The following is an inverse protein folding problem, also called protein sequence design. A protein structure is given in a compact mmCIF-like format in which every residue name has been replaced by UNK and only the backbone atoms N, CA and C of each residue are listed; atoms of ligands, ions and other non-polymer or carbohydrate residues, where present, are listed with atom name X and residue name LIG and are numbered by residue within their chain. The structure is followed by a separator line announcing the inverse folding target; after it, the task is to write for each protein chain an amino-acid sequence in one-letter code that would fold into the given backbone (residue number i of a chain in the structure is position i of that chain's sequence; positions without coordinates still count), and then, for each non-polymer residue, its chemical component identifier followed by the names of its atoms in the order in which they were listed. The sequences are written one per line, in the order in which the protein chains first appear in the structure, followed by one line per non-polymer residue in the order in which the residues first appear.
data_IF_739717602116
#
_entry.id   IF_739717602116
#
_cell.length_a   1.000
_cell.length_b   1.000
_cell.length_c   1.000
_cell.angle_alpha   90.00
_cell.angle_beta   90.00
_cell.angle_gamma   90.00
#
_symmetry.space_group_name_H-M   'P 1'
#
loop_
_entity.id
_entity.type
_entity.pdbx_description
1 polymer ?
#
# COMPACT_ATOMS: atom_id res chain seq x y z
N UNK A 1 1.47 -0.24 -28.22
CA UNK A 1 2.70 0.54 -27.34
C UNK A 1 2.57 0.30 -25.83
N UNK A 2 3.82 -0.16 -25.33
CA UNK A 2 3.60 -0.54 -23.97
C UNK A 2 4.36 0.75 -23.43
N UNK A 3 3.55 1.28 -22.27
CA UNK A 3 4.14 2.54 -21.46
C UNK A 3 4.18 2.09 -20.12
N UNK A 4 4.92 2.78 -19.63
CA UNK A 4 5.02 3.08 -18.18
C UNK A 4 3.69 3.86 -17.37
N UNK A 5 3.29 3.42 -16.50
CA UNK A 5 2.21 4.04 -15.77
C UNK A 5 3.12 5.44 -14.57
N UNK A 6 2.25 6.15 -14.59
CA UNK A 6 2.80 7.69 -13.79
C UNK A 6 3.06 7.31 -12.69
N UNK A 7 1.63 6.21 -11.48
CA UNK A 7 1.48 5.89 -10.61
C UNK A 7 2.07 5.02 -9.94
N UNK A 8 2.19 3.72 -10.56
CA UNK A 8 2.95 2.46 -10.24
C UNK A 8 4.09 2.19 -10.90
N UNK A 9 4.57 2.53 -12.04
CA UNK A 9 6.19 2.36 -12.38
C UNK A 9 5.93 1.46 -13.39
N UNK A 10 4.69 0.51 -13.37
CA UNK A 10 4.49 -0.67 -14.32
C UNK A 10 4.13 -0.43 -15.68
N UNK A 11 4.37 -1.32 -16.22
CA UNK A 11 4.57 -1.40 -18.22
C UNK A 11 3.24 -2.06 -18.74
N UNK A 12 2.46 -1.21 -19.29
CA UNK A 12 1.23 -2.16 -20.12
C UNK A 12 1.06 -1.37 -20.96
N UNK A 13 0.43 -2.22 -21.77
CA UNK A 13 0.22 -1.70 -23.26
C UNK A 13 -1.45 -1.10 -23.44
N UNK A 14 -0.79 0.27 -23.66
CA UNK A 14 -1.53 1.48 -23.91
C UNK A 14 -2.33 1.08 -25.22
N UNK A 15 -3.75 1.26 -24.76
CA UNK A 15 -4.75 1.47 -26.16
C UNK A 15 -4.42 3.07 -26.99
N UNK A 16 -4.27 3.72 -26.33
CA UNK A 16 -4.13 5.42 -27.15
C UNK A 16 -3.06 5.67 -26.57
N UNK A 17 -2.51 6.65 -27.68
CA UNK A 17 -1.18 7.25 -26.89
C UNK A 17 -1.39 8.49 -26.29
N UNK A 18 -2.50 9.08 -25.67
CA UNK A 18 -2.77 9.55 -24.01
C UNK A 18 -2.58 8.86 -23.03
N UNK A 19 -2.47 7.86 -22.66
CA UNK A 19 -2.70 6.70 -21.85
C UNK A 19 -1.65 6.80 -20.95
N UNK A 20 -1.68 7.28 -19.90
CA UNK A 20 -0.98 7.77 -18.36
C UNK A 20 -0.43 6.82 -17.34
N UNK A 21 -1.81 5.59 -17.36
CA UNK A 21 -2.29 4.77 -16.21
C UNK A 21 -2.61 3.53 -16.62
N UNK A 22 -1.84 2.35 -16.14
CA UNK A 22 -2.59 1.45 -16.46
C UNK A 22 -3.75 0.59 -15.74
N UNK A 23 -4.57 1.20 -14.83
CA UNK A 23 -5.38 0.91 -14.63
C UNK A 23 -6.29 2.52 -14.47
N UNK A 24 -7.80 2.06 -14.27
CA UNK A 24 -8.62 3.24 -13.40
C UNK A 24 -7.99 2.86 -11.90
N UNK A 25 -7.61 2.52 -11.21
CA UNK A 25 -7.49 2.71 -9.78
C UNK A 25 -6.13 3.04 -9.90
N UNK A 26 -5.29 3.12 -10.33
CA UNK A 26 -4.30 4.10 -10.59
C UNK A 26 -4.48 5.44 -10.97
N UNK A 27 -5.76 5.43 -12.04
CA UNK A 27 -6.23 6.88 -12.30
C UNK A 27 -6.71 7.45 -11.34
N UNK A 28 -7.35 7.18 -10.31
CA UNK A 28 -8.52 7.14 -9.37
C UNK A 28 -7.05 7.83 -8.10
N UNK A 29 -6.04 7.11 -8.05
CA UNK A 29 -5.03 7.64 -6.94
C UNK A 29 -4.15 8.77 -7.43
N UNK A 30 -3.84 9.10 -8.57
CA UNK A 30 -3.86 10.09 -9.33
C UNK A 30 -4.66 11.43 -9.15
N UNK A 31 -5.88 11.40 -9.45
CA UNK A 31 -6.94 12.51 -9.01
C UNK A 31 -6.83 12.56 -7.66
N UNK A 32 -6.91 11.56 -6.61
CA UNK A 32 -6.93 11.85 -5.42
C UNK A 32 -5.79 12.43 -4.53
N UNK A 33 -4.48 12.99 -5.33
CA UNK A 33 -3.14 13.48 -4.81
C UNK A 33 -2.41 12.43 -4.10
N UNK A 34 -2.51 10.89 -4.22
CA UNK A 34 -1.50 9.96 -3.63
C UNK A 34 -0.30 10.12 -4.52
N UNK A 35 0.19 10.85 -4.56
CA UNK A 35 1.61 10.91 -5.22
C UNK A 35 2.46 10.13 -4.34
N UNK A 36 2.66 8.52 -4.78
CA UNK A 36 3.53 7.93 -4.60
C UNK A 36 5.06 7.76 -4.83
N UNK A 37 6.06 8.72 -3.86
CA UNK A 37 6.74 8.67 -4.22
C UNK A 37 8.33 7.50 -3.97
N UNK A 38 7.63 6.50 -3.84
CA UNK A 38 8.45 5.09 -3.68
C UNK A 38 8.49 4.84 -4.61
N UNK A 39 9.88 4.30 -5.17
CA UNK A 39 10.14 3.72 -6.41
C UNK A 39 9.96 2.33 -6.10
N UNK A 40 9.00 1.95 -6.86
CA UNK A 40 8.70 0.20 -6.82
C UNK A 40 9.37 -0.31 -8.35
N UNK A 41 10.48 -0.31 -7.75
CA UNK A 41 11.52 -0.90 -8.53
C UNK A 41 10.59 -2.26 -8.76
N UNK A 42 11.06 -2.86 -9.84
CA UNK A 42 10.16 -4.58 -10.61
C UNK A 42 10.70 -5.33 -9.11
N UNK A 43 9.75 -6.19 -9.19
CA UNK A 43 10.36 -7.46 -7.67
C UNK A 43 11.57 -8.14 -8.54
N UNK A 44 12.59 -8.39 -8.39
CA UNK A 44 13.85 -9.19 -8.63
C UNK A 44 12.56 -10.36 -9.35
N UNK A 45 13.85 -11.02 -10.85
CA UNK A 45 12.80 -12.06 -11.40
C UNK A 45 13.45 -13.24 -10.26
N UNK A 46 14.44 -13.04 -9.68
CA UNK A 46 14.03 -14.30 -8.21
C UNK A 46 13.33 -14.51 -7.31
N UNK A 47 12.50 -13.23 -6.96
CA UNK A 47 11.32 -12.81 -6.62
C UNK A 47 10.65 -14.00 -6.11
N UNK A 48 10.17 -14.57 -4.95
CA UNK A 48 9.57 -15.99 -4.73
C UNK A 48 9.05 -15.71 -3.33
N UNK A 49 7.89 -15.52 -2.83
CA UNK A 49 7.34 -15.91 -1.97
C UNK A 49 6.29 -17.17 -2.02
N UNK A 50 6.22 -18.39 -0.80
CA UNK A 50 5.01 -18.74 -0.83
C UNK A 50 3.47 -18.20 -0.59
N UNK A 51 2.69 -18.41 -1.00
CA UNK A 51 1.51 -17.96 -0.21
C UNK A 51 1.48 -17.98 1.02
N UNK A 52 1.97 -18.98 1.93
CA UNK A 52 1.76 -18.58 3.12
C UNK A 52 2.93 -17.78 3.84
N UNK A 53 4.10 -17.33 3.09
CA UNK A 53 4.84 -16.31 3.49
C UNK A 53 4.63 -15.21 3.83
N UNK A 54 3.52 -14.98 2.65
CA UNK A 54 2.46 -13.84 2.29
C UNK A 54 1.49 -13.81 3.39
N UNK A 55 0.67 -14.29 3.41
CA UNK A 55 -0.48 -14.79 4.79
C UNK A 55 0.57 -14.50 6.10
N UNK A 56 1.44 -14.85 6.39
CA UNK A 56 2.35 -14.49 7.36
C UNK A 56 2.54 -13.46 7.55
N UNK A 57 3.32 -12.59 6.62
CA UNK A 57 3.38 -11.24 6.48
C UNK A 57 2.43 -10.57 6.86
N UNK A 58 1.06 -10.62 5.65
CA UNK A 58 -0.06 -9.85 6.43
C UNK A 58 -0.99 -10.08 7.74
N UNK A 59 -0.38 -10.91 8.00
CA UNK A 59 -0.82 -11.47 9.75
C UNK A 59 -0.46 -10.36 10.69
N UNK A 60 1.13 -10.20 10.51
CA UNK A 60 2.05 -9.59 11.47
C UNK A 60 1.50 -7.80 11.41
N UNK A 61 1.31 -7.90 10.06
CA UNK A 61 0.72 -6.25 9.77
C UNK A 61 -0.43 -5.66 10.57
N UNK A 62 -1.57 -7.19 10.29
CA UNK A 62 -2.85 -6.74 11.23
C UNK A 62 -2.45 -6.60 12.61
N UNK A 63 -1.84 -7.51 13.37
CA UNK A 63 -1.22 -7.87 14.81
C UNK A 63 -0.78 -6.69 15.14
N UNK A 64 0.50 -6.28 14.33
CA UNK A 64 1.17 -4.84 15.13
C UNK A 64 0.20 -4.00 14.81
N UNK A 65 -1.02 -3.33 13.76
CA UNK A 65 -1.90 -2.83 14.18
C UNK A 65 -2.85 -2.25 15.19
N UNK A 66 -3.34 -3.89 15.74
CA UNK A 66 -4.16 -3.91 16.51
C UNK A 66 -3.06 -4.14 18.17
N UNK A 67 -1.83 -4.01 17.94
CA UNK A 67 -0.86 -3.33 18.83
C UNK A 67 -0.59 -2.27 19.31
N UNK A 68 -0.74 -1.57 18.18
CA UNK A 68 -0.57 -0.19 18.61
C UNK A 68 -2.01 0.42 19.04
N UNK A 69 -2.93 -0.39 18.30
CA UNK A 69 -4.19 0.26 18.82
C UNK A 69 -4.59 -0.01 20.89
N UNK A 70 -4.02 -1.21 21.12
CA UNK A 70 -4.07 -1.78 22.61
C UNK A 70 -3.26 -0.48 23.13
N UNK A 71 -2.21 -0.13 22.91
CA UNK A 71 -0.97 0.14 22.99
C UNK A 71 -1.51 1.73 23.87
N UNK A 72 -2.24 2.05 22.11
CA UNK A 72 -2.84 3.41 22.02
C UNK A 72 -3.58 3.69 24.18
N UNK A 73 -4.23 3.18 24.37
CA UNK A 73 -5.29 2.82 25.01
C UNK A 73 -4.11 2.74 26.76
N UNK A 74 -3.17 2.30 26.54
CA UNK A 74 -2.53 1.87 27.87
C UNK A 74 -1.11 3.05 27.72
N UNK A 75 -1.15 4.34 26.97
CA UNK A 75 -0.23 5.21 27.10
C UNK A 75 -0.87 7.22 27.54
N UNK A 76 -0.45 7.40 27.93
CA UNK A 76 -0.58 8.88 27.82
C UNK A 76 -0.17 9.89 27.07
N UNK A 77 -0.99 10.93 26.81
CA UNK A 77 -1.14 11.69 25.87
C UNK A 77 0.61 12.46 25.85
N UNK A 78 0.71 12.86 24.44
CA UNK A 78 0.62 12.87 23.32
C UNK A 78 0.56 11.95 22.44
N UNK A 79 1.00 10.96 23.03
CA UNK A 79 1.51 9.00 22.74
C UNK A 79 0.26 8.61 21.98
N UNK A 80 -0.76 8.15 23.14
CA UNK A 80 -1.62 7.40 22.67
C UNK A 80 -2.27 7.83 21.54
N UNK A 81 -2.38 9.12 21.08
CA UNK A 81 -3.15 9.70 19.78
C UNK A 81 -2.26 9.63 18.61
N UNK A 82 -1.04 9.68 19.10
CA UNK A 82 -0.17 9.29 17.91
C UNK A 82 -0.54 7.55 17.18
N UNK A 83 -0.18 6.92 18.17
CA UNK A 83 -0.01 5.44 17.98
C UNK A 83 -1.55 4.69 17.63
N UNK A 84 -2.81 5.67 18.08
CA UNK A 84 -3.76 5.28 17.34
C UNK A 84 -4.04 5.50 16.23
N UNK A 85 -3.37 6.56 16.00
CA UNK A 85 -3.53 7.39 14.18
C UNK A 85 -2.82 6.59 13.49
N UNK A 86 -1.69 5.82 13.82
CA UNK A 86 -1.00 4.78 12.95
C UNK A 86 -1.39 3.74 12.97
N UNK A 87 -2.14 3.11 13.82
CA UNK A 87 -2.54 1.87 13.86
C UNK A 87 -4.55 1.67 12.85
N UNK A 88 -4.79 2.82 12.72
CA UNK A 88 -5.43 3.22 11.89
C UNK A 88 -5.32 3.26 10.35
N UNK A 89 -4.15 3.72 10.34
CA UNK A 89 -3.73 4.32 8.93
C UNK A 89 -3.13 2.36 8.64
N UNK A 90 -2.18 2.05 9.37
CA UNK A 90 -2.09 0.75 8.39
C UNK A 90 -3.24 -0.25 8.17
N UNK A 91 -3.99 -0.27 9.34
CA UNK A 91 -5.92 -1.04 8.92
C UNK A 91 -6.28 -0.64 7.87
N UNK A 92 -6.51 0.56 7.93
CA UNK A 92 -7.18 1.39 6.33
C UNK A 92 -6.56 0.91 5.02
N UNK A 93 -4.99 1.04 5.20
CA UNK A 93 -4.26 0.45 4.11
C UNK A 93 -4.06 -0.73 4.12
N UNK A 94 -4.24 -1.56 4.72
CA UNK A 94 -4.34 -2.96 3.95
C UNK A 94 -5.75 -3.20 3.90
N UNK A 95 -7.01 -2.92 4.40
CA UNK A 95 -8.18 -3.36 3.95
C UNK A 95 -8.28 -2.27 2.38
N UNK A 96 -7.63 -1.00 2.57
CA UNK A 96 -8.01 -0.67 1.19
C UNK A 96 -7.28 -1.29 -0.21
N UNK A 97 -6.80 -2.21 0.05
CA UNK A 97 -6.08 -3.46 -1.03
C UNK A 97 -6.30 -4.44 -1.17
N UNK A 98 -7.91 -4.97 0.20
CA UNK A 98 -7.99 -6.34 0.32
C UNK A 98 -7.07 -6.85 0.72
N UNK A 99 -6.43 -6.07 1.22
CA UNK A 99 -5.12 -7.41 2.15
C UNK A 99 -6.31 -7.93 3.61
#
# INVERSE_FOLDING_TARGET
MIKRCEICGREFKAQRSTARYCSATCRSRAARGYAYTGELQAPAPSASMTDDEVLEVLQRAHVAASDLSRASMLTSSPLCLKLRRVAKKIEDALRGEGL
#
